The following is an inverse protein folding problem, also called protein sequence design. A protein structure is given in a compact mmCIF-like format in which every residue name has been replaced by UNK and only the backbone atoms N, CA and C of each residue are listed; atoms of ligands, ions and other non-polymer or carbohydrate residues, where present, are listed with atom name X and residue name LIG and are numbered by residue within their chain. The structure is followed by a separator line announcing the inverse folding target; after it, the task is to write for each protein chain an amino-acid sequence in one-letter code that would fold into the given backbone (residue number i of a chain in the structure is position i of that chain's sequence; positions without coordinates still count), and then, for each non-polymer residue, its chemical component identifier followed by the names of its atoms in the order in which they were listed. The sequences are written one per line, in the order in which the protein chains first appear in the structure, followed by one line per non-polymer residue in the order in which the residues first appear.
data_IF_277800856653
#
_entry.id   IF_277800856653
#
_cell.length_a   1.000
_cell.length_b   1.000
_cell.length_c   1.000
_cell.angle_alpha   90.00
_cell.angle_beta   90.00
_cell.angle_gamma   90.00
#
_symmetry.space_group_name_H-M   'P 1'
#
loop_
_entity.id
_entity.type
_entity.pdbx_description
1 polymer ?
#
# COMPACT_ATOMS: atom_id res chain seq x y z
N UNK A 1 -2.58 -35.69 -13.59
CA UNK A 1 -1.37 -35.38 -14.44
C UNK A 1 -1.20 -36.21 -15.51
N UNK A 2 -1.82 -36.00 -16.85
CA UNK A 2 -1.52 -36.76 -17.70
C UNK A 2 -0.23 -36.98 -18.46
N UNK A 3 -0.01 -38.27 -18.42
CA UNK A 3 1.53 -38.93 -18.24
C UNK A 3 2.44 -38.20 -19.88
N UNK A 4 2.69 -37.55 -20.57
CA UNK A 4 3.00 -37.26 -21.74
C UNK A 4 3.32 -36.00 -21.90
N UNK A 5 2.72 -35.02 -21.11
CA UNK A 5 4.09 -33.60 -21.77
C UNK A 5 4.91 -33.23 -20.88
N UNK A 6 6.04 -33.79 -20.86
CA UNK A 6 7.58 -33.46 -20.55
C UNK A 6 7.90 -31.66 -20.72
N UNK A 7 6.94 -31.04 -19.57
CA UNK A 7 7.93 -29.47 -19.16
C UNK A 7 9.19 -29.56 -19.53
N UNK A 8 9.74 -30.67 -18.70
CA UNK A 8 11.08 -30.03 -17.70
C UNK A 8 11.96 -30.52 -19.34
N UNK A 9 12.09 -31.69 -20.00
CA UNK A 9 12.44 -31.86 -21.16
C UNK A 9 12.27 -30.47 -22.47
N UNK A 10 10.86 -29.84 -22.35
CA UNK A 10 10.58 -28.84 -23.14
C UNK A 10 11.59 -27.50 -22.64
N UNK A 11 11.82 -27.31 -21.69
CA UNK A 11 12.19 -26.62 -20.85
C UNK A 11 13.89 -26.30 -21.52
N UNK A 12 14.28 -27.63 -20.69
CA UNK A 12 15.75 -27.76 -21.68
C UNK A 12 16.35 -27.55 -23.04
N UNK A 13 14.80 -28.45 -23.74
CA UNK A 13 15.43 -28.12 -25.01
C UNK A 13 15.13 -26.92 -25.35
N UNK A 14 14.81 -25.85 -25.38
CA UNK A 14 14.45 -24.35 -26.10
C UNK A 14 15.51 -23.94 -25.09
N UNK A 15 16.36 -24.02 -23.81
CA UNK A 15 17.31 -23.39 -22.90
C UNK A 15 18.56 -23.64 -24.14
N UNK A 16 18.41 -24.95 -24.52
CA UNK A 16 19.82 -25.78 -25.45
C UNK A 16 20.00 -25.19 -26.83
N UNK A 17 18.88 -24.63 -27.18
CA UNK A 17 18.57 -24.05 -28.59
C UNK A 17 18.82 -22.39 -28.04
N UNK A 18 19.24 -22.03 -27.16
CA UNK A 18 19.63 -20.51 -26.38
C UNK A 18 21.49 -20.88 -26.51
N UNK A 19 22.10 -21.84 -26.22
CA UNK A 19 23.11 -21.99 -26.30
C UNK A 19 24.31 -21.59 -27.45
N UNK A 20 24.93 -20.89 -27.28
CA UNK A 20 25.67 -20.24 -28.23
C UNK A 20 26.36 -21.72 -29.12
N UNK A 21 25.82 -22.02 -30.21
CA UNK A 21 26.89 -23.33 -31.21
C UNK A 21 27.38 -22.17 -32.13
N UNK A 22 28.68 -22.84 -33.00
CA UNK A 22 30.12 -22.48 -33.28
C UNK A 22 29.23 -22.29 -34.55
N UNK A 23 29.71 -21.10 -34.97
CA UNK A 23 29.38 -19.66 -36.24
C UNK A 23 27.79 -19.71 -35.93
N UNK A 24 26.79 -20.34 -35.17
CA UNK A 24 25.29 -19.39 -35.58
C UNK A 24 24.82 -18.94 -34.21
N UNK A 25 24.10 -17.67 -34.62
CA UNK A 25 23.56 -16.65 -33.98
C UNK A 25 21.95 -17.28 -33.42
N UNK A 26 22.04 -17.99 -32.09
CA UNK A 26 20.53 -18.46 -31.43
C UNK A 26 19.47 -17.32 -32.22
N UNK A 27 18.39 -18.36 -32.49
CA UNK A 27 16.82 -17.60 -32.88
C UNK A 27 16.47 -16.70 -31.24
N UNK A 28 16.79 -15.73 -30.77
CA UNK A 28 16.32 -15.64 -29.23
C UNK A 28 14.19 -15.15 -29.23
N UNK A 29 14.13 -14.66 -30.56
CA UNK A 29 12.72 -14.36 -30.86
C UNK A 29 11.62 -15.91 -30.78
N UNK A 30 12.11 -16.83 -31.76
CA UNK A 30 11.02 -17.87 -31.56
C UNK A 30 11.33 -18.52 -30.28
N UNK A 31 13.16 -18.58 -29.31
CA UNK A 31 12.74 -19.43 -27.77
C UNK A 31 12.18 -18.28 -26.76
N UNK A 32 11.90 -17.18 -26.97
CA UNK A 32 10.54 -16.01 -26.61
C UNK A 32 9.19 -17.12 -26.67
N UNK A 33 8.96 -16.93 -27.88
CA UNK A 33 7.78 -17.72 -28.42
C UNK A 33 7.14 -18.75 -27.68
N UNK A 34 8.30 -19.86 -27.90
CA UNK A 34 8.23 -21.32 -26.83
C UNK A 34 8.42 -21.44 -25.98
N UNK A 35 9.10 -20.31 -24.78
CA UNK A 35 8.64 -20.25 -23.17
C UNK A 35 7.35 -19.55 -23.05
N UNK A 36 6.60 -18.30 -23.99
CA UNK A 36 5.36 -18.45 -23.60
C UNK A 36 4.21 -18.83 -23.62
N UNK A 37 4.39 -19.75 -25.09
CA UNK A 37 3.49 -20.90 -25.25
C UNK A 37 3.48 -22.04 -24.26
N UNK A 38 4.96 -22.48 -23.29
CA UNK A 38 4.82 -23.34 -22.16
C UNK A 38 4.62 -22.59 -20.91
N UNK A 39 4.19 -21.39 -20.89
CA UNK A 39 3.48 -20.98 -19.88
C UNK A 39 2.23 -20.83 -19.64
N UNK A 40 1.87 -20.53 -20.92
CA UNK A 40 0.41 -20.59 -21.01
C UNK A 40 -0.44 -21.91 -20.64
N UNK A 41 0.31 -22.98 -21.43
CA UNK A 41 -0.11 -24.58 -21.10
C UNK A 41 0.10 -25.00 -19.27
N UNK A 42 0.99 -24.10 -18.72
CA UNK A 42 1.82 -24.50 -17.65
C UNK A 42 0.44 -23.89 -16.52
N UNK A 43 -0.30 -22.76 -16.91
CA UNK A 43 -1.05 -21.70 -16.57
C UNK A 43 -2.51 -23.11 -16.75
N UNK A 44 -2.72 -23.28 -17.76
CA UNK A 44 -4.04 -24.13 -17.76
C UNK A 44 -3.81 -25.29 -16.76
N UNK A 45 -2.67 -26.20 -16.97
CA UNK A 45 -2.70 -27.50 -15.53
C UNK A 45 -2.60 -26.86 -13.83
N UNK A 46 -2.77 -25.28 -13.84
CA UNK A 46 -2.60 -25.03 -12.48
C UNK A 46 -1.36 -24.88 -11.66
N UNK A 47 -0.14 -24.74 -12.58
CA UNK A 47 1.51 -24.90 -12.09
C UNK A 47 1.93 -23.15 -12.08
N UNK A 48 1.28 -22.21 -11.01
CA UNK A 48 2.03 -21.20 -11.42
C UNK A 48 3.44 -21.00 -10.96
N UNK A 49 4.30 -21.75 -9.80
CA UNK A 49 5.40 -21.34 -9.91
C UNK A 49 6.53 -21.92 -11.38
N UNK A 50 6.13 -22.94 -12.05
CA UNK A 50 6.90 -23.32 -13.48
C UNK A 50 6.44 -22.20 -14.30
N UNK A 51 5.22 -22.15 -14.01
CA UNK A 51 4.73 -20.94 -15.58
C UNK A 51 5.74 -19.76 -15.50
N UNK A 52 5.59 -19.22 -14.17
CA UNK A 52 6.34 -18.32 -13.22
C UNK A 52 8.11 -18.18 -13.88
N UNK A 53 8.81 -19.57 -13.96
CA UNK A 53 9.80 -19.76 -14.27
C UNK A 53 10.24 -19.78 -15.89
N UNK A 54 8.80 -19.91 -16.47
CA UNK A 54 9.20 -20.23 -18.16
C UNK A 54 8.97 -18.48 -18.48
N UNK A 55 7.98 -17.47 -18.28
CA UNK A 55 7.57 -16.41 -18.21
C UNK A 55 9.05 -15.17 -17.55
N UNK A 56 9.79 -15.94 -16.45
CA UNK A 56 11.41 -15.20 -16.19
C UNK A 56 12.31 -15.07 -17.23
N UNK A 57 12.08 -16.43 -18.36
CA UNK A 57 12.89 -17.47 -19.24
C UNK A 57 12.74 -16.30 -20.65
N UNK A 58 11.18 -16.08 -20.41
CA UNK A 58 11.06 -15.45 -21.87
C UNK A 58 11.81 -13.69 -21.78
N UNK A 59 11.18 -13.09 -20.33
CA UNK A 59 11.66 -12.12 -20.07
C UNK A 59 13.59 -11.59 -20.28
N UNK A 60 14.13 -12.64 -20.09
CA UNK A 60 15.97 -12.71 -20.36
C UNK A 60 15.75 -13.07 -22.07
N UNK A 61 14.57 -13.72 -22.81
CA UNK A 61 14.58 -13.26 -23.98
C UNK A 61 14.95 -11.83 -24.52
N UNK A 62 13.34 -11.35 -23.99
CA UNK A 62 13.02 -9.85 -24.67
C UNK A 62 14.69 -8.73 -24.19
N UNK A 63 15.10 -9.08 -23.40
CA UNK A 63 16.51 -8.12 -22.64
C UNK A 63 17.49 -8.63 -23.77
N UNK A 64 17.49 -9.71 -24.13
CA UNK A 64 18.67 -9.60 -25.05
C UNK A 64 18.60 -9.69 -26.00
N UNK A 65 17.12 -9.29 -26.77
CA UNK A 65 16.55 -8.89 -27.79
C UNK A 65 16.31 -7.17 -27.98
N UNK A 66 17.06 -6.23 -26.67
CA UNK A 66 16.81 -4.99 -26.37
C UNK A 66 15.52 -4.59 -26.34
N UNK A 67 14.11 -5.30 -26.52
CA UNK A 67 12.98 -5.15 -26.31
C UNK A 67 12.20 -5.01 -25.13
N UNK A 68 12.50 -3.63 -24.79
CA UNK A 68 12.38 -3.10 -23.14
C UNK A 68 10.90 -3.67 -22.66
N UNK A 69 10.50 -3.41 -23.77
CA UNK A 69 8.62 -3.46 -23.12
C UNK A 69 7.82 -4.88 -23.20
N UNK A 70 8.58 -5.45 -24.07
CA UNK A 70 8.17 -6.78 -23.75
C UNK A 70 8.99 -7.51 -22.70
N UNK A 71 10.27 -7.00 -22.64
CA UNK A 71 11.23 -7.76 -21.14
C UNK A 71 10.03 -7.05 -19.70
N UNK A 72 9.84 -5.83 -19.69
CA UNK A 72 8.68 -5.55 -18.77
C UNK A 72 7.46 -6.75 -18.41
N UNK A 73 6.37 -6.84 -19.30
CA UNK A 73 5.45 -7.64 -19.31
C UNK A 73 5.79 -8.52 -19.33
N UNK A 74 7.30 -9.47 -19.80
CA UNK A 74 7.18 -10.79 -18.98
C UNK A 74 7.56 -10.71 -17.89
N UNK A 75 8.62 -9.62 -17.34
CA UNK A 75 8.65 -9.67 -15.58
C UNK A 75 7.71 -9.38 -14.99
N UNK A 76 6.99 -9.03 -15.21
CA UNK A 76 5.72 -8.36 -14.44
C UNK A 76 4.63 -10.03 -14.48
N UNK A 77 4.68 -10.18 -15.22
CA UNK A 77 4.15 -11.89 -15.81
C UNK A 77 4.37 -12.73 -14.88
N UNK A 78 5.63 -12.84 -14.76
CA UNK A 78 6.28 -13.92 -14.11
C UNK A 78 6.09 -14.00 -12.60
N UNK A 79 6.34 -12.19 -12.12
CA UNK A 79 6.14 -12.15 -10.47
C UNK A 79 4.86 -12.25 -10.08
N UNK A 80 3.86 -12.12 -10.77
CA UNK A 80 2.51 -12.33 -10.49
C UNK A 80 2.31 -13.57 -10.41
N UNK A 81 2.53 -14.48 -11.19
CA UNK A 81 2.16 -16.31 -11.14
C UNK A 81 3.25 -16.32 -9.41
N UNK A 82 4.50 -15.91 -9.86
CA UNK A 82 5.18 -16.07 -8.13
C UNK A 82 4.45 -15.69 -7.10
N UNK A 83 3.28 -14.44 -6.90
CA UNK A 83 3.03 -14.16 -5.85
C UNK A 83 1.49 -15.29 -5.72
N UNK A 84 1.12 -15.48 -7.10
CA UNK A 84 0.12 -16.21 -6.83
C UNK A 84 0.52 -18.03 -6.08
N UNK A 85 1.33 -18.17 -6.62
CA UNK A 85 1.85 -19.34 -5.98
C UNK A 85 2.18 -19.61 -4.74
N UNK A 86 2.99 -18.12 -3.79
CA UNK A 86 3.11 -17.34 -2.64
C UNK A 86 1.66 -17.48 -1.49
N UNK A 87 0.50 -16.80 -2.24
CA UNK A 87 -0.74 -16.89 -2.30
C UNK A 87 -1.34 -18.36 -1.39
N UNK A 88 -1.10 -19.10 -2.62
CA UNK A 88 -1.28 -20.52 -2.48
C UNK A 88 -1.03 -21.12 -1.19
N UNK A 89 0.07 -21.06 -1.17
CA UNK A 89 0.82 -21.28 -0.24
C UNK A 89 0.46 -21.23 1.06
N UNK A 90 0.43 -19.77 1.68
CA UNK A 90 -0.51 -19.08 2.55
C UNK A 90 -1.76 -19.37 3.01
N UNK A 91 -2.57 -20.03 1.87
CA UNK A 91 -3.54 -20.21 1.84
C UNK A 91 -4.01 -21.89 2.77
N UNK A 92 -2.98 -22.46 2.22
CA UNK A 92 -3.09 -23.77 2.31
C UNK A 92 -2.22 -23.79 3.67
N UNK A 93 -1.47 -23.17 4.30
CA UNK A 93 -0.50 -23.31 5.58
C UNK A 93 0.63 -23.98 5.54
N UNK A 94 1.14 -24.04 3.90
CA UNK A 94 2.19 -24.63 4.08
C UNK A 94 3.62 -23.71 4.75
N UNK A 95 4.22 -24.40 5.48
CA UNK A 95 5.49 -23.69 5.74
C UNK A 95 6.63 -23.65 4.42
N UNK A 96 6.42 -22.24 3.69
CA UNK A 96 7.12 -22.39 2.48
C UNK A 96 8.55 -21.17 3.37
N UNK A 97 9.40 -21.41 2.37
CA UNK A 97 11.02 -20.59 2.58
C UNK A 97 10.96 -19.31 1.89
N UNK A 98 9.49 -18.74 1.46
CA UNK A 98 9.91 -17.40 0.99
C UNK A 98 10.60 -17.18 -0.32
N UNK A 99 10.79 -18.29 -1.13
CA UNK A 99 11.11 -17.98 -2.55
C UNK A 99 10.55 -17.46 -3.23
N UNK A 100 9.39 -17.98 -3.26
CA UNK A 100 8.19 -17.33 -4.19
C UNK A 100 8.18 -15.46 -4.28
N UNK A 101 8.13 -15.08 -3.00
CA UNK A 101 7.66 -13.89 -2.55
C UNK A 101 8.94 -12.99 -2.44
N UNK A 102 10.16 -13.71 -2.31
CA UNK A 102 11.48 -12.55 -2.91
C UNK A 102 11.76 -12.76 -4.32
N UNK A 103 11.53 -14.24 -5.02
CA UNK A 103 11.68 -13.85 -6.24
C UNK A 103 10.61 -12.90 -7.27
N UNK A 104 9.37 -12.85 -6.51
CA UNK A 104 8.25 -11.90 -7.19
C UNK A 104 8.94 -10.80 -7.15
N UNK A 105 9.16 -10.22 -5.75
CA UNK A 105 9.84 -8.77 -5.21
C UNK A 105 10.74 -8.17 -6.43
N UNK A 106 12.10 -9.24 -6.52
CA UNK A 106 12.87 -8.85 -7.11
C UNK A 106 12.36 -8.63 -9.08
N UNK A 107 11.94 -9.81 -9.15
CA UNK A 107 11.10 -9.07 -10.19
C UNK A 107 10.25 -8.42 -10.63
N UNK A 108 9.95 -7.49 -9.95
CA UNK A 108 8.84 -6.49 -9.78
C UNK A 108 9.80 -5.25 -9.69
N UNK A 109 10.95 -5.11 -8.75
CA UNK A 109 11.80 -4.12 -8.89
C UNK A 109 12.80 -3.96 -10.08
N UNK A 110 13.05 -4.99 -10.96
CA UNK A 110 13.57 -4.84 -12.12
C UNK A 110 12.62 -4.49 -12.60
N UNK A 111 11.47 -5.00 -12.85
CA UNK A 111 10.47 -4.29 -13.98
C UNK A 111 10.18 -3.08 -13.65
N UNK A 112 10.17 -2.21 -12.13
CA UNK A 112 10.06 -0.91 -12.16
C UNK A 112 11.49 0.43 -12.33
N UNK A 113 12.96 -0.73 -12.45
CA UNK A 113 13.47 -0.15 -12.70
C UNK A 113 13.98 0.47 -14.02
N UNK A 114 13.40 -0.62 -15.04
CA UNK A 114 13.04 -0.45 -16.37
C UNK A 114 12.18 0.50 -16.98
N UNK A 115 10.76 0.15 -16.60
CA UNK A 115 10.12 1.26 -16.27
C UNK A 115 10.30 3.21 -16.19
N UNK A 116 11.12 3.38 -14.78
CA UNK A 116 11.69 4.60 -14.35
C UNK A 116 12.99 5.14 -15.80
N UNK A 117 13.57 4.03 -16.47
CA UNK A 117 14.51 4.73 -17.50
C UNK A 117 13.72 4.56 -18.58
N UNK A 118 12.60 4.19 -18.90
CA UNK A 118 12.03 4.27 -20.24
C UNK A 118 11.00 6.28 -19.46
N UNK A 119 11.36 6.41 -18.62
CA UNK A 119 10.45 7.78 -18.08
C UNK A 119 8.78 7.65 -18.06
N UNK A 120 8.55 5.97 -17.62
CA UNK A 120 7.20 5.62 -16.85
C UNK A 120 6.86 5.96 -15.79
N UNK A 121 7.12 6.49 -14.98
CA UNK A 121 7.12 6.87 -13.45
C UNK A 121 5.87 6.32 -12.85
N UNK A 122 5.01 6.28 -13.74
CA UNK A 122 3.43 6.50 -13.45
C UNK A 122 3.24 4.80 -13.28
N UNK A 123 3.77 4.05 -14.32
CA UNK A 123 3.34 2.89 -14.49
C UNK A 123 4.28 1.92 -13.25
N UNK A 124 5.92 2.54 -12.97
CA UNK A 124 6.48 2.16 -12.24
C UNK A 124 6.25 2.38 -10.87
N UNK A 125 4.88 3.51 -10.30
CA UNK A 125 4.19 3.22 -8.74
C UNK A 125 3.23 2.79 -8.76
N UNK A 126 2.27 2.33 -10.53
CA UNK A 126 1.42 1.02 -10.31
C UNK A 126 2.19 -0.43 -9.46
N UNK A 127 3.23 -0.95 -10.09
CA UNK A 127 3.56 -1.87 -9.83
C UNK A 127 3.93 -1.94 -8.34
N UNK A 128 4.71 -0.92 -7.97
CA UNK A 128 4.72 -0.57 -6.28
C UNK A 128 3.44 -0.91 -5.50
N UNK A 129 2.63 -0.39 -5.84
CA UNK A 129 1.15 -0.62 -5.28
C UNK A 129 0.59 -1.92 -5.22
N UNK A 130 0.78 -2.36 -6.55
CA UNK A 130 0.30 -3.84 -6.45
C UNK A 130 1.06 -5.21 -5.80
N UNK A 131 2.42 -4.69 -5.71
CA UNK A 131 3.31 -5.45 -4.43
C UNK A 131 2.92 -5.28 -3.49
N UNK A 132 2.64 -3.69 -2.79
CA UNK A 132 2.12 -3.37 -1.11
C UNK A 132 0.53 -4.55 -1.23
N UNK A 133 -0.54 -4.29 -1.72
CA UNK A 133 -1.40 -4.71 -1.70
C UNK A 133 -1.48 -6.25 -1.70
N UNK A 134 -0.62 -7.17 -2.18
CA UNK A 134 -0.23 -8.33 -2.74
C UNK A 134 -0.06 -9.01 -1.47
N UNK A 135 1.31 -7.77 -0.21
CA UNK A 135 2.12 -8.16 0.53
C UNK A 135 0.91 -7.38 2.21
N UNK A 136 0.44 -7.01 1.41
CA UNK A 136 -0.57 -6.29 3.20
C UNK A 136 -1.73 -7.77 2.76
N UNK A 137 -2.31 -8.38 1.88
CA UNK A 137 -3.13 -9.93 2.02
C UNK A 137 -2.72 -10.77 2.67
N UNK A 138 -1.34 -11.10 2.51
CA UNK A 138 -0.32 -11.78 2.87
C UNK A 138 0.31 -11.39 4.57
N UNK A 139 -0.64 -10.72 5.27
CA UNK A 139 -0.54 -10.12 6.52
C UNK A 139 0.97 -9.60 7.00
N UNK A 140 1.52 -8.96 5.54
CA UNK A 140 3.16 -8.75 5.71
C UNK A 140 3.12 -6.81 5.89
N UNK A 141 2.47 -5.99 6.71
CA UNK A 141 2.24 -4.65 6.58
C UNK A 141 4.00 -3.85 6.32
N UNK A 142 4.56 -4.50 7.60
CA UNK A 142 5.89 -3.92 7.30
C UNK A 142 6.77 -3.71 6.02
N UNK A 143 6.35 -4.34 5.41
CA UNK A 143 7.08 -4.57 4.07
C UNK A 143 6.27 -3.86 3.02
N UNK A 144 5.12 -3.83 3.09
CA UNK A 144 4.32 -3.25 2.10
C UNK A 144 4.31 -1.58 2.33
N UNK A 145 4.79 -1.67 3.62
CA UNK A 145 5.10 -0.01 3.52
C UNK A 145 6.24 0.63 3.03
N UNK A 146 7.15 0.07 2.73
CA UNK A 146 8.07 0.30 1.90
C UNK A 146 8.04 0.22 0.71
N UNK A 147 6.94 -0.40 0.20
CA UNK A 147 6.61 -0.27 -1.41
C UNK A 147 5.89 0.90 -1.69
N UNK A 148 4.58 1.46 -0.62
CA UNK A 148 3.85 2.41 -0.82
C UNK A 148 4.86 3.25 -0.66
N UNK A 149 5.75 3.77 0.45
CA UNK A 149 6.36 4.93 0.63
C UNK A 149 7.30 4.80 -0.87
N UNK A 150 7.71 3.92 -1.44
CA UNK A 150 8.19 4.15 -2.73
C UNK A 150 7.60 4.43 -3.61
N UNK A 151 5.69 4.63 -3.98
CA UNK A 151 4.84 4.57 -4.61
C UNK A 151 4.84 5.84 -4.41
N UNK A 152 4.84 6.70 -3.39
CA UNK A 152 4.58 7.77 -3.26
C UNK A 152 5.38 8.86 -3.63
N UNK A 153 7.16 8.54 -3.18
CA UNK A 153 7.67 9.32 -4.18
C UNK A 153 8.10 9.28 -5.50
N UNK A 154 7.57 8.02 -6.54
CA UNK A 154 7.40 7.99 -7.76
C UNK A 154 6.04 8.74 -8.39
N UNK A 155 4.65 8.93 -7.79
CA UNK A 155 4.34 9.94 -8.07
C UNK A 155 4.34 11.51 -7.48
N UNK A 156 5.13 12.13 -7.41
CA UNK A 156 5.18 13.17 -6.81
C UNK A 156 5.10 14.22 -7.63
N UNK A 157 4.69 14.26 -9.20
CA UNK A 157 4.20 14.83 -10.21
C UNK A 157 2.81 14.72 -10.30
N UNK A 158 2.24 13.81 -9.41
CA UNK A 158 0.28 13.83 -9.83
C UNK A 158 0.45 13.80 -7.59
N UNK A 159 0.06 14.61 -7.18
CA UNK A 159 -0.03 15.23 -5.54
C UNK A 159 -1.02 14.38 -5.16
N UNK A 160 -2.17 14.07 -5.57
CA UNK A 160 -3.11 13.35 -5.29
C UNK A 160 -3.09 12.15 -5.40
N UNK A 161 -2.35 10.85 -5.73
CA UNK A 161 -1.52 9.70 -6.42
C UNK A 161 -0.71 9.42 -4.78
N UNK A 162 -0.06 10.32 -5.04
CA UNK A 162 1.30 10.69 -3.79
C UNK A 162 0.62 10.52 -2.25
N UNK A 163 -0.88 11.14 -2.14
CA UNK A 163 -1.39 11.20 -1.17
C UNK A 163 -2.06 9.99 -0.78
N UNK A 164 -2.76 9.64 -1.49
CA UNK A 164 -3.67 8.13 -1.69
C UNK A 164 -2.53 7.12 -1.09
N UNK A 165 -1.09 6.94 -1.83
CA UNK A 165 -0.02 6.30 -1.51
C UNK A 165 0.37 6.49 -0.14
N UNK A 166 0.25 7.13 0.64
CA UNK A 166 0.80 7.92 1.95
C UNK A 166 -0.65 7.49 3.15
N UNK A 167 -1.80 7.59 2.43
CA UNK A 167 -2.48 6.89 3.33
C UNK A 167 -2.47 5.40 3.39
N UNK A 168 -2.30 4.61 2.26
CA UNK A 168 -2.14 3.09 2.29
C UNK A 168 -0.65 2.98 3.48
N UNK A 169 0.12 3.86 3.58
CA UNK A 169 1.46 4.03 4.73
C UNK A 169 1.26 4.10 6.03
N UNK A 170 0.10 5.22 6.12
CA UNK A 170 -0.39 5.46 7.25
C UNK A 170 -1.65 4.19 7.85
N UNK A 171 -2.60 3.34 6.93
CA UNK A 171 -3.14 2.21 7.13
C UNK A 171 -2.24 0.72 7.35
N UNK A 172 -0.86 1.15 7.06
CA UNK A 172 -0.01 -0.37 7.54
C UNK A 172 0.83 0.08 8.76
N UNK A 173 0.87 1.32 9.04
CA UNK A 173 1.40 1.72 10.60
C UNK A 173 -0.11 1.29 11.48
N UNK A 174 -1.05 1.68 11.49
CA UNK A 174 -1.94 1.15 12.54
C UNK A 174 -2.18 -0.08 12.63
N UNK A 175 -1.95 -1.27 11.46
CA UNK A 175 -2.05 -2.75 11.28
C UNK A 175 -0.69 -3.01 12.25
N UNK A 176 -0.37 -1.97 12.22
CA UNK A 176 1.18 -2.75 12.86
C UNK A 176 1.53 -2.20 13.90
N UNK A 177 0.87 -1.88 14.38
CA UNK A 177 0.61 -1.06 15.97
C UNK A 177 1.67 0.02 16.17
N UNK A 178 1.65 0.93 14.86
CA UNK A 178 3.13 2.06 15.27
C UNK A 178 2.71 3.08 15.22
N UNK A 179 1.52 3.52 15.94
CA UNK A 179 0.85 4.81 16.20
C UNK A 179 1.26 6.17 16.27
N UNK A 180 2.37 5.77 16.55
CA UNK A 180 3.25 7.12 16.98
C UNK A 180 3.98 7.60 15.09
N UNK A 181 4.61 6.46 14.41
CA UNK A 181 4.73 6.31 13.42
C UNK A 181 3.65 6.57 12.43
N UNK A 182 2.43 6.18 12.51
CA UNK A 182 0.95 6.52 11.86
C UNK A 182 0.81 8.08 12.08
N UNK A 183 1.11 8.58 13.39
CA UNK A 183 0.35 10.25 13.56
C UNK A 183 1.57 10.97 12.96
N UNK A 184 2.65 10.93 12.83
CA UNK A 184 3.37 11.42 12.09
C UNK A 184 3.34 11.33 10.36
N UNK A 185 3.30 10.78 9.97
CA UNK A 185 2.72 10.44 8.16
C UNK A 185 1.62 11.33 8.47
N UNK A 186 0.35 11.05 9.02
CA UNK A 186 -0.98 12.13 8.74
C UNK A 186 -0.60 13.11 8.97
N UNK A 187 0.28 13.74 9.70
CA UNK A 187 0.77 14.87 9.83
C UNK A 187 1.76 15.61 8.99
N UNK A 188 2.19 15.02 8.08
CA UNK A 188 3.07 15.34 6.57
C UNK A 188 2.18 15.18 5.47
N UNK A 189 0.86 14.16 5.34
CA UNK A 189 -0.13 14.19 4.24
C UNK A 189 -0.88 15.55 4.89
N UNK A 190 -0.96 16.18 6.03
CA UNK A 190 -1.75 17.18 5.74
C UNK A 190 -1.09 18.70 5.17
N UNK A 191 0.06 18.87 5.49
CA UNK A 191 0.94 19.64 5.60
C UNK A 191 1.16 19.94 3.82
N UNK A 192 1.51 18.49 3.43
CA UNK A 192 1.56 18.19 1.67
C UNK A 192 0.33 18.83 0.96
N UNK A 193 -1.02 18.54 1.85
CA UNK A 193 -2.41 18.43 0.79
C UNK A 193 -2.54 19.89 1.69
N UNK A 194 -2.28 20.97 2.54
CA UNK A 194 -2.51 22.03 2.35
C UNK A 194 -1.63 22.97 1.74
N UNK A 195 -0.34 22.75 1.44
CA UNK A 195 0.47 23.47 0.36
C UNK A 195 0.18 23.27 -1.29
N UNK A 196 -0.21 21.94 -1.61
CA UNK A 196 -0.43 21.70 -2.80
C UNK A 196 -1.81 22.02 -3.06
N UNK A 197 -3.02 21.78 -1.99
CA UNK A 197 -4.40 22.63 -2.29
C UNK A 197 -4.34 23.93 -1.99
N UNK A 198 -3.13 24.57 -1.57
CA UNK A 198 -3.34 26.36 -1.53
C UNK A 198 -2.66 27.14 -2.78
N UNK A 199 -1.87 26.02 -4.03
CA UNK A 199 -1.05 26.72 -5.01
C UNK A 199 -2.25 26.42 -6.00
N UNK A 200 -2.89 27.63 -6.12
CA UNK A 200 -3.61 27.48 -7.44
C UNK A 200 -4.72 28.42 -7.07
N UNK A 201 -5.16 29.12 -6.07
CA UNK A 201 -6.13 29.78 -6.44
C UNK A 201 -6.18 31.55 -5.78
N UNK A 202 -6.31 32.32 -5.94
CA UNK A 202 -6.88 33.69 -5.38
C UNK A 202 -7.45 34.09 -4.62
N UNK A 203 -8.78 32.52 -4.37
CA UNK A 203 -9.61 32.61 -3.56
C UNK A 203 -10.02 31.63 -2.33
N UNK A 204 -8.46 31.29 -1.68
CA UNK A 204 -8.62 30.38 -0.70
C UNK A 204 -9.48 29.27 -0.67
N UNK A 205 -10.02 28.82 -1.58
CA UNK A 205 -10.97 27.75 -1.35
C UNK A 205 -10.37 26.44 -1.91
N UNK A 206 -9.92 25.21 -0.85
CA UNK A 206 -9.70 24.01 -0.87
C UNK A 206 -10.44 23.25 -2.11
N UNK A 207 -9.20 22.71 -3.04
CA UNK A 207 -10.14 21.92 -4.15
C UNK A 207 -10.93 20.37 -3.29
N UNK A 208 -11.93 20.03 -3.62
CA UNK A 208 -12.74 18.69 -3.22
C UNK A 208 -11.62 17.61 -2.56
N UNK A 209 -10.61 17.22 -4.13
CA UNK A 209 -10.36 15.77 -3.43
C UNK A 209 -9.26 16.12 -2.48
N UNK A 210 -8.60 17.30 -1.88
CA UNK A 210 -7.60 17.98 -0.77
C UNK A 210 -8.46 17.70 0.10
N UNK A 211 -9.79 18.86 0.16
CA UNK A 211 -10.82 18.63 1.54
C UNK A 211 -10.74 16.86 2.16
N UNK A 212 -11.62 16.19 1.33
CA UNK A 212 -11.53 14.65 2.13
C UNK A 212 -10.87 13.97 2.32
N UNK A 213 -8.99 14.40 1.98
CA UNK A 213 -8.11 13.76 2.42
C UNK A 213 -7.72 14.65 3.33
N UNK A 214 -7.91 15.32 3.93
CA UNK A 214 -7.80 16.55 5.23
C UNK A 214 -8.80 16.34 6.56
N UNK A 215 -9.86 15.83 6.22
CA UNK A 215 -10.60 15.56 6.91
C UNK A 215 -10.71 14.25 7.08
N UNK A 216 -10.04 12.92 6.72
CA UNK A 216 -9.32 11.80 6.84
C UNK A 216 -8.72 11.80 7.46
N UNK A 217 -7.20 12.67 7.57
CA UNK A 217 -6.08 12.97 7.94
C UNK A 217 -6.80 13.67 9.69
N UNK A 218 -7.39 14.32 9.48
CA UNK A 218 -7.37 15.39 10.95
C UNK A 218 -8.17 14.01 11.79
N UNK A 219 -9.35 13.32 11.40
CA UNK A 219 -10.18 12.41 12.18
C UNK A 219 -8.90 11.48 12.96
N UNK A 220 -8.23 10.79 11.73
CA UNK A 220 -7.32 9.83 12.38
C UNK A 220 -6.13 10.49 13.23
N UNK A 221 -6.17 11.67 12.96
CA UNK A 221 -4.75 12.19 14.02
C UNK A 221 -5.39 12.27 15.60
N UNK A 222 -6.84 13.16 15.21
CA UNK A 222 -7.17 13.12 17.00
C UNK A 222 -7.60 11.84 17.41
N UNK A 223 -8.33 10.74 16.84
CA UNK A 223 -8.19 9.16 17.40
C UNK A 223 -7.11 8.76 17.73
N UNK A 224 -5.59 9.41 16.98
CA UNK A 224 -4.05 8.84 17.47
C UNK A 224 -4.08 9.52 18.85
N UNK A 225 -4.39 10.81 18.47
CA UNK A 225 -3.91 11.49 20.00
C UNK A 225 -4.66 11.06 21.29
N UNK A 226 -5.73 10.49 20.99
CA UNK A 226 -6.54 9.75 21.63
C UNK A 226 -6.34 8.89 22.58
N UNK A 227 -5.72 8.26 21.76
CA UNK A 227 -4.95 6.59 21.76
C UNK A 227 -3.64 6.82 22.62
N UNK A 228 -2.95 7.30 22.08
CA UNK A 228 -1.77 7.71 22.85
C UNK A 228 -1.78 8.51 23.96
N UNK A 229 -2.16 9.31 24.18
CA UNK A 229 -2.62 10.07 25.61
C UNK A 229 -1.02 10.59 25.75
N UNK A 230 -0.34 11.43 24.97
CA UNK A 230 1.04 11.89 24.62
C UNK A 230 0.76 12.82 26.03
N UNK A 231 2.12 12.64 26.81
CA UNK A 231 2.50 13.94 27.90
C UNK A 231 2.72 15.14 27.53
N UNK A 232 2.35 16.39 27.76
CA UNK A 232 2.83 17.71 27.13
C UNK A 232 3.93 17.82 26.57
N UNK A 233 5.10 17.48 27.20
CA UNK A 233 6.71 17.53 26.76
C UNK A 233 6.68 16.71 25.87
N UNK A 234 5.98 15.77 25.41
CA UNK A 234 6.67 15.13 23.97
C UNK A 234 5.63 15.12 22.84
N UNK A 235 4.64 16.52 23.05
CA UNK A 235 3.20 16.64 22.04
C UNK A 235 4.16 17.63 21.15
N UNK A 236 4.55 17.41 19.86
CA UNK A 236 4.57 18.31 18.98
C UNK A 236 3.65 19.51 18.61
N UNK A 237 4.38 20.67 18.54
CA UNK A 237 3.39 22.13 18.06
C UNK A 237 1.97 21.76 17.37
N UNK A 238 2.08 21.25 16.91
CA UNK A 238 1.27 20.70 15.75
C UNK A 238 0.01 20.22 15.85
N UNK A 239 0.70 18.69 16.58
CA UNK A 239 -1.15 18.14 17.56
C UNK A 239 -1.27 19.20 18.57
N UNK A 240 -0.68 19.83 19.53
CA UNK A 240 -1.35 20.28 20.45
C UNK A 240 -2.39 22.00 20.50
N UNK A 241 -1.76 22.34 18.69
CA UNK A 241 -2.59 22.66 18.32
C UNK A 241 -4.25 22.40 18.13
N UNK A 242 -4.12 21.05 17.64
CA UNK A 242 -5.45 20.41 17.33
C UNK A 242 -5.97 20.05 18.54
N UNK A 243 -4.78 19.78 19.43
CA UNK A 243 -5.54 19.54 20.65
C UNK A 243 -7.00 20.21 21.31
N UNK A 244 -6.18 21.38 21.12
CA UNK A 244 -6.63 22.60 21.98
C UNK A 244 -7.99 23.22 20.82
N UNK A 245 -8.30 23.07 19.77
CA UNK A 245 -9.37 23.39 19.23
C UNK A 245 -10.53 22.23 19.24
N UNK A 246 -10.01 20.92 19.91
CA UNK A 246 -11.20 20.15 20.00
C UNK A 246 -11.34 19.80 21.86
N UNK A 247 -10.74 20.86 22.34
CA UNK A 247 -10.95 20.91 23.92
C UNK A 247 -11.62 21.95 24.26
N UNK A 248 -12.05 22.09 25.47
CA UNK A 248 -12.98 23.08 25.98
C UNK A 248 -12.51 24.56 25.40
N UNK A 249 -11.26 24.81 24.95
CA UNK A 249 -10.83 25.59 24.84
C UNK A 249 -11.18 26.50 23.03
N UNK A 250 -11.77 25.71 22.53
CA UNK A 250 -12.46 25.61 20.88
C UNK A 250 -13.54 25.28 21.01
N UNK A 251 -14.86 25.77 22.04
CA UNK A 251 -16.30 25.91 22.40
C UNK A 251 -16.73 27.29 21.82
N UNK A 252 -16.28 27.02 20.64
CA UNK A 252 -16.62 28.69 19.89
C UNK A 252 -16.07 28.84 18.82
N UNK A 253 -15.40 27.93 17.89
CA UNK A 253 -14.94 27.38 16.67
C UNK A 253 -15.33 27.14 15.59
N UNK A 254 -15.59 27.71 14.44
CA UNK A 254 -16.49 27.17 13.53
C UNK A 254 -15.77 25.76 12.41
N UNK A 255 -16.93 25.28 12.03
CA UNK A 255 -15.82 23.77 11.85
C UNK A 255 -15.22 24.16 10.51
N UNK A 256 -14.05 23.45 10.22
CA UNK A 256 -13.34 23.56 9.09
C UNK A 256 -14.05 23.38 7.94
N UNK A 257 -13.63 24.45 7.02
CA UNK A 257 -14.24 24.45 5.53
C UNK A 257 -14.75 22.66 4.61
N UNK A 258 -13.71 22.04 5.36
CA UNK A 258 -13.47 20.31 4.43
C UNK A 258 -14.63 19.26 5.73
N UNK A 259 -14.89 20.01 7.16
CA UNK A 259 -15.92 18.85 7.58
C UNK A 259 -17.01 19.57 8.33
N UNK A 260 -18.16 18.20 8.23
CA UNK A 260 -19.41 18.84 8.54
C UNK A 260 -19.51 19.42 9.94
N UNK A 261 -20.61 20.08 11.19
CA UNK A 261 -20.96 21.10 11.78
C UNK A 261 -20.77 19.56 13.18
N UNK A 262 -21.53 18.89 12.42
CA UNK A 262 -22.13 17.52 13.65
C UNK A 262 -21.04 16.38 13.72
N UNK A 263 -20.44 16.17 13.20
CA UNK A 263 -18.74 15.45 13.18
C UNK A 263 -17.91 15.64 13.70
N UNK A 264 -17.56 17.86 13.84
CA UNK A 264 -16.85 18.03 14.93
C UNK A 264 -17.02 18.28 16.35
N UNK A 265 -18.54 18.48 16.62
CA UNK A 265 -18.88 18.50 17.64
C UNK A 265 -19.12 16.93 18.43
N UNK A 266 -19.34 15.80 17.34
CA UNK A 266 -19.10 14.82 18.00
C UNK A 266 -17.51 14.23 18.10
N UNK A 267 -16.57 14.58 17.66
CA UNK A 267 -15.05 14.78 17.56
C UNK A 267 -14.68 15.63 19.27
N UNK A 268 -15.31 16.85 19.56
CA UNK A 268 -15.22 17.62 20.45
C UNK A 268 -15.49 16.75 21.79
N UNK A 269 -16.50 16.00 21.68
CA UNK A 269 -16.94 15.09 22.68
C UNK A 269 -16.42 14.50 23.14
N UNK A 270 -15.78 13.37 21.95
CA UNK A 270 -15.03 11.86 22.05
C UNK A 270 -13.78 12.88 23.05
N UNK A 271 -13.29 14.23 22.48
CA UNK A 271 -12.03 14.38 23.16
C UNK A 271 -12.31 14.57 24.58
N UNK A 272 -13.50 15.42 25.14
CA UNK A 272 -14.02 15.39 26.86
C UNK A 272 -14.10 14.30 26.82
N UNK A 273 -14.50 13.24 26.89
CA UNK A 273 -15.16 12.20 27.36
C UNK A 273 -13.91 11.17 27.34
N UNK A 274 -12.68 11.31 26.68
CA UNK A 274 -11.69 10.33 27.20
C UNK A 274 -10.79 11.32 28.35
N UNK A 275 -10.94 12.56 28.36
CA UNK A 275 -10.04 13.20 29.10
C UNK A 275 -11.07 13.18 30.45
N UNK A 276 -12.52 12.79 30.53
CA UNK A 276 -13.22 12.59 31.84
C UNK A 276 -13.03 10.95 32.12
N UNK A 277 -12.47 9.84 31.18
CA UNK A 277 -12.44 9.24 31.22
C UNK A 277 -13.76 8.05 31.34
N UNK A 278 -15.06 8.86 31.00
CA UNK A 278 -16.48 8.46 31.03
C UNK A 278 -16.20 7.05 29.70
N UNK A 279 -16.00 5.47 30.25
CA UNK A 279 -16.34 4.84 29.02
C UNK A 279 -17.68 4.84 28.43
N UNK A 280 -18.90 4.72 29.51
CA UNK A 280 -20.66 4.36 29.09
C UNK A 280 -20.64 5.31 27.81
N UNK A 281 -20.32 6.68 28.46
CA UNK A 281 -20.64 7.70 27.23
C UNK A 281 -19.77 8.09 25.89
N UNK A 282 -18.77 6.91 25.93
CA UNK A 282 -17.85 6.84 24.98
C UNK A 282 -18.23 5.82 24.48
N UNK A 283 -19.35 4.55 24.45
CA UNK A 283 -19.55 3.39 23.71
C UNK A 283 -21.21 4.28 23.11
N UNK A 284 -21.70 5.32 23.79
CA UNK A 284 -22.84 5.77 22.91
C UNK A 284 -22.89 6.79 22.19
N UNK A 285 -21.30 7.50 21.88
CA UNK A 285 -20.31 8.41 20.76
C UNK A 285 -19.91 7.20 19.48
N UNK A 286 -19.64 6.19 20.33
CA UNK A 286 -19.14 5.03 19.24
C UNK A 286 -20.23 4.68 18.21
N UNK A 287 -21.21 4.71 18.58
CA UNK A 287 -22.78 4.31 17.80
C UNK A 287 -23.10 5.87 16.85
N UNK A 288 -23.05 6.43 17.45
CA UNK A 288 -23.29 8.28 16.71
C UNK A 288 -22.18 8.14 15.64
N UNK A 289 -20.82 8.09 15.70
CA UNK A 289 -20.20 8.43 15.10
C UNK A 289 -19.58 7.03 13.92
N UNK A 290 -20.16 5.97 13.96
CA UNK A 290 -20.24 5.01 12.84
C UNK A 290 -20.66 4.82 11.57
N UNK A 291 -21.52 5.88 11.57
CA UNK A 291 -21.66 6.11 9.97
C UNK A 291 -21.21 7.12 9.63
N UNK A 292 -20.25 7.81 10.36
CA UNK A 292 -19.25 9.10 9.90
C UNK A 292 -17.74 8.17 9.53
N UNK A 293 -17.13 7.27 10.05
CA UNK A 293 -15.96 6.88 10.46
C UNK A 293 -15.87 6.05 9.55
N UNK A 294 -14.50 5.66 9.17
CA UNK A 294 -14.10 4.82 7.84
C UNK A 294 -13.73 3.43 8.58
N UNK A 295 -13.51 2.02 8.45
CA UNK A 295 -13.13 1.34 9.18
C UNK A 295 -12.27 0.90 10.16
N UNK A 296 -10.42 1.73 9.45
CA UNK A 296 -9.63 1.95 10.18
C UNK A 296 -9.82 3.19 11.47
N UNK A 297 -10.93 4.06 11.25
CA UNK A 297 -11.15 4.67 12.20
C UNK A 297 -12.09 4.20 13.24
N UNK A 298 -13.04 3.86 12.54
CA UNK A 298 -13.58 2.79 13.45
C UNK A 298 -12.70 1.85 14.41
N UNK A 299 -12.01 1.42 14.16
CA UNK A 299 -10.70 0.67 14.98
C UNK A 299 -9.82 1.15 16.10
N UNK A 300 -9.56 2.09 15.57
CA UNK A 300 -8.69 3.02 16.37
C UNK A 300 -10.02 3.75 17.68
N UNK A 301 -10.76 4.03 17.39
CA UNK A 301 -12.15 4.26 18.36
C UNK A 301 -12.66 3.16 19.13
N UNK A 302 -12.43 1.84 18.52
CA UNK A 302 -12.44 1.09 19.23
C UNK A 302 -11.31 0.60 20.48
N UNK A 303 -10.27 0.74 19.77
CA UNK A 303 -8.73 0.16 20.78
C UNK A 303 -8.94 1.36 21.50
N UNK A 304 -9.54 2.68 21.86
CA UNK A 304 -9.25 3.49 22.68
C UNK A 304 -10.21 3.55 23.72
N UNK A 305 -11.54 2.92 23.32
CA UNK A 305 -12.56 2.23 24.41
C UNK A 305 -11.82 1.48 25.14
N UNK A 306 -11.63 0.12 24.72
CA UNK A 306 -10.47 -1.44 25.38
C UNK A 306 -9.75 -0.65 26.24
N UNK A 307 -8.45 0.57 25.79
CA UNK A 307 -7.37 0.89 26.72
C UNK A 307 -8.34 1.79 27.95
N UNK A 308 -9.08 2.60 27.57
CA UNK A 308 -9.86 3.61 28.80
C UNK A 308 -10.86 2.17 29.72
N UNK A 309 -11.12 1.15 28.99
CA UNK A 309 -11.90 0.30 29.77
C UNK A 309 -11.06 -0.35 31.02
N UNK A 310 -9.57 -0.54 30.12
CA UNK A 310 -8.42 -1.15 31.36
C UNK A 310 -8.03 -0.22 32.06
N UNK A 311 -8.32 1.23 32.00
CA UNK A 311 -7.65 2.17 33.04
C UNK A 311 -8.29 2.26 34.40
N UNK A 312 -9.70 1.70 34.27
CA UNK A 312 -10.86 2.02 35.00
C UNK A 312 -10.99 1.12 36.16
N UNK A 313 -10.12 0.10 35.89
CA UNK A 313 -10.35 -1.60 36.95
C UNK A 313 -8.72 -1.58 37.46
#
# INVERSE_FOLDING_TARGET
MDREFDVLGQYRAITAKLKRRFLKKPNVSEASGQFGSLAAELKRQDCPHYAGFCSLAKARCENTLSNATGEVEALTEAARLFLQAEKNCVELRCPSFEEHITEAIHLFNQAIKTHCAQGNSALGACLCLEIGDALRCMNRPHEAMVHYQHAAELQHQNPTEALQSMTLVASCKIDSGDFDGALSVLTEMAYFAEERGSVGQQQGKLQGPYQDILAHCEIGRVLLLMLLQPTPQLIRSQHAQILDKYSEGGMGGYPVDYMNRELFLLLQSVVMVCQDQDVDTLRKLEKELWTYLDPQQQHLLHLITLKLSHKGG
#
